data_IF_094739021830
#
_entry.id   IF_094739021830
#
_cell.length_a   1.000
_cell.length_b   1.000
_cell.length_c   1.000
_cell.angle_alpha   90.00
_cell.angle_beta   90.00
_cell.angle_gamma   90.00
#
_symmetry.space_group_name_H-M   'P 1'
#
loop_
_entity.id
_entity.type
_entity.pdbx_description
1 polymer ?
#
# COMPACT_ATOMS: atom_id res chain seq x y z
N UNK A 1 38.08 -6.67 -11.10
CA UNK A 1 36.85 -5.43 -11.54
C UNK A 1 36.29 -5.39 -9.47
N UNK A 2 36.54 -6.01 -8.98
CA UNK A 2 36.56 -5.92 -7.66
C UNK A 2 37.81 -5.99 -6.69
N UNK A 3 37.86 -4.71 -5.87
CA UNK A 3 39.13 -4.39 -5.34
C UNK A 3 38.92 -5.14 -3.35
N UNK A 4 37.86 -4.92 -2.69
CA UNK A 4 37.59 -5.41 -1.81
C UNK A 4 36.07 -6.18 -1.64
N UNK A 5 36.46 -8.05 -1.32
CA UNK A 5 35.31 -8.58 -1.18
C UNK A 5 34.69 -7.99 -0.07
N UNK A 6 34.88 -7.85 1.29
CA UNK A 6 34.30 -7.65 2.64
C UNK A 6 33.93 -6.37 2.02
N UNK A 7 34.05 -5.30 1.77
CA UNK A 7 33.36 -4.17 1.37
C UNK A 7 31.85 -4.62 0.32
N UNK A 8 32.63 -5.39 -0.64
CA UNK A 8 31.22 -5.44 -1.61
C UNK A 8 30.38 -6.11 -0.92
N UNK A 9 30.43 -7.11 -0.14
CA UNK A 9 29.47 -7.94 0.92
C UNK A 9 28.27 -7.62 1.07
N UNK A 10 28.89 -6.18 2.48
CA UNK A 10 28.72 -5.50 3.22
C UNK A 10 27.53 -4.28 2.46
N UNK A 11 28.27 -4.04 1.22
CA UNK A 11 26.96 -3.33 -0.04
C UNK A 11 26.06 -3.78 -0.26
N UNK A 12 26.02 -4.99 -0.58
CA UNK A 12 24.98 -5.93 -1.19
C UNK A 12 24.13 -6.36 -0.05
N UNK A 13 24.50 -6.39 1.32
CA UNK A 13 23.35 -6.58 2.83
C UNK A 13 22.76 -5.45 2.73
N UNK A 14 23.85 -4.43 3.19
CA UNK A 14 22.96 -2.99 2.98
C UNK A 14 21.87 -2.48 2.47
N UNK A 15 22.42 -2.91 1.09
CA UNK A 15 21.13 -2.69 -0.20
C UNK A 15 20.07 -3.32 -0.55
N UNK A 16 20.58 -4.85 -0.37
CA UNK A 16 19.33 -5.92 0.06
C UNK A 16 18.32 -5.32 1.30
N UNK A 17 18.53 -5.12 2.01
CA UNK A 17 18.02 -4.61 3.07
C UNK A 17 16.92 -3.23 3.04
N UNK A 18 17.85 -1.91 2.16
CA UNK A 18 16.84 -1.00 1.67
C UNK A 18 15.80 -1.52 1.02
N UNK A 19 16.34 -2.48 -0.41
CA UNK A 19 15.00 -2.76 -1.07
C UNK A 19 13.99 -3.51 -0.45
N UNK A 20 14.12 -4.57 0.50
CA UNK A 20 13.49 -5.47 1.32
C UNK A 20 12.35 -4.46 2.39
N UNK A 21 13.13 -3.16 3.10
CA UNK A 21 12.54 -3.03 3.59
C UNK A 21 11.62 -1.72 3.00
N UNK A 22 11.58 -0.89 1.80
CA UNK A 22 11.13 -0.47 1.14
C UNK A 22 9.96 -0.92 0.38
N UNK A 23 9.71 -2.48 0.13
CA UNK A 23 8.85 -3.18 0.11
C UNK A 23 7.52 -3.02 0.06
N UNK A 24 6.75 -2.02 -0.97
CA UNK A 24 5.23 -1.93 -0.57
C UNK A 24 4.13 -3.25 -0.89
N UNK A 25 4.53 -4.05 0.00
CA UNK A 25 3.51 -5.13 -0.05
C UNK A 25 4.14 -6.23 1.02
N UNK A 26 3.13 -6.78 2.49
CA UNK A 26 1.74 -7.08 1.54
C UNK A 26 0.78 -5.54 1.41
N UNK A 27 0.81 -4.35 2.61
CA UNK A 27 0.25 -3.22 2.49
C UNK A 27 0.56 -2.18 1.66
N UNK A 28 -0.42 -1.03 1.24
CA UNK A 28 0.06 -0.01 0.76
C UNK A 28 1.50 0.26 0.82
N UNK A 29 1.66 0.76 2.24
CA UNK A 29 2.95 0.96 3.37
C UNK A 29 4.25 0.33 2.81
N UNK A 30 5.15 0.66 2.82
CA UNK A 30 6.58 -0.10 2.78
C UNK A 30 6.57 -1.00 4.24
N UNK A 31 6.90 -2.10 3.79
CA UNK A 31 7.86 -3.29 4.82
C UNK A 31 8.07 -2.74 6.15
N UNK A 32 8.88 -1.95 5.80
CA UNK A 32 10.10 -1.70 7.09
C UNK A 32 8.90 -0.67 7.63
N UNK A 33 8.41 0.66 7.34
CA UNK A 33 7.07 1.43 7.82
C UNK A 33 5.93 0.54 8.47
N UNK A 34 5.38 -0.56 8.20
CA UNK A 34 4.27 -0.97 8.55
C UNK A 34 5.21 -1.95 9.89
N UNK A 35 6.42 -2.34 9.92
CA UNK A 35 7.13 -3.12 11.15
C UNK A 35 7.46 -2.13 11.86
N UNK A 36 8.20 -1.17 11.67
CA UNK A 36 8.37 -0.03 12.67
C UNK A 36 7.38 0.61 13.78
N UNK A 37 5.50 0.52 13.04
CA UNK A 37 4.13 1.17 13.32
C UNK A 37 4.39 0.24 14.39
N UNK A 38 4.12 -1.47 14.18
CA UNK A 38 3.88 -2.44 14.66
C UNK A 38 4.53 -2.21 16.21
N UNK A 39 5.85 -1.66 16.00
CA UNK A 39 6.92 -1.73 17.16
C UNK A 39 6.65 -0.55 18.04
N UNK A 40 5.70 -0.10 17.78
CA UNK A 40 5.47 1.58 18.59
C UNK A 40 6.32 2.73 17.81
N UNK A 41 7.53 2.27 16.82
CA UNK A 41 8.62 3.42 16.17
C UNK A 41 8.13 4.21 15.76
N UNK A 42 8.00 5.71 15.92
CA UNK A 42 7.02 6.54 15.12
C UNK A 42 7.88 6.51 14.17
N UNK A 43 6.96 6.57 12.93
CA UNK A 43 7.12 6.55 11.51
C UNK A 43 7.39 8.29 11.01
N UNK A 44 6.65 9.21 11.50
CA UNK A 44 6.19 10.46 11.08
C UNK A 44 6.54 11.31 12.51
N UNK A 45 7.38 12.59 12.48
CA UNK A 45 6.98 13.50 13.67
C UNK A 45 5.90 14.30 13.23
N UNK A 46 5.26 14.93 14.53
CA UNK A 46 4.44 15.93 14.29
C UNK A 46 4.54 17.10 13.89
N UNK A 47 6.09 17.40 12.82
CA UNK A 47 5.77 18.28 12.46
C UNK A 47 6.54 17.75 10.07
N UNK A 48 5.58 16.61 10.50
CA UNK A 48 5.52 15.80 9.14
C UNK A 48 7.13 15.00 8.58
N UNK A 49 8.18 14.95 9.53
CA UNK A 49 9.03 14.37 9.48
C UNK A 49 9.22 12.75 8.92
N UNK A 50 9.86 12.59 8.23
CA UNK A 50 9.63 10.89 7.36
C UNK A 50 10.73 10.18 8.28
N UNK A 51 10.70 10.03 9.39
CA UNK A 51 12.04 9.22 10.07
C UNK A 51 12.67 7.77 9.60
N UNK A 52 11.55 7.20 9.37
CA UNK A 52 11.88 5.64 8.68
C UNK A 52 12.76 5.97 7.14
N UNK A 53 12.01 7.22 6.17
CA UNK A 53 13.04 7.39 5.14
C UNK A 53 14.19 8.12 5.24
N UNK A 54 14.51 8.62 6.24
CA UNK A 54 15.57 9.38 6.12
C UNK A 54 16.98 8.04 6.48
N UNK A 55 16.10 7.39 7.67
CA UNK A 55 16.86 6.07 7.93
C UNK A 55 17.36 5.03 6.92
N UNK A 56 16.55 4.77 6.11
CA UNK A 56 16.82 4.50 5.07
C UNK A 56 17.69 4.77 3.67
N UNK A 57 17.31 6.34 3.41
CA UNK A 57 18.59 7.08 2.89
C UNK A 57 19.66 6.70 3.50
N UNK A 58 19.75 7.23 4.71
CA UNK A 58 21.40 6.76 5.40
C UNK A 58 21.99 5.54 4.80
N UNK A 59 21.13 4.87 4.91
CA UNK A 59 21.20 3.19 4.86
C UNK A 59 21.70 2.70 3.65
N UNK A 60 21.19 3.43 2.29
CA UNK A 60 21.47 3.38 1.20
C UNK A 60 22.63 4.40 0.80
N UNK A 61 23.26 5.52 1.37
CA UNK A 61 24.28 6.14 1.10
C UNK A 61 25.06 5.38 1.51
N UNK A 62 25.47 4.55 3.13
CA UNK A 62 26.14 3.70 3.37
C UNK A 62 26.80 2.27 2.78
N UNK A 63 25.37 1.89 1.57
CA UNK A 63 25.52 1.02 0.88
C UNK A 63 26.12 1.13 -0.49
N UNK A 64 26.07 2.67 -1.15
CA UNK A 64 26.96 3.66 -1.89
C UNK A 64 28.44 3.21 -2.12
N UNK A 65 28.76 3.97 -0.08
CA UNK A 65 30.35 4.53 0.09
C UNK A 65 30.79 2.61 -0.42
N UNK A 66 30.21 1.83 0.75
CA UNK A 66 30.96 0.53 0.12
C UNK A 66 30.95 -0.08 -0.98
N UNK A 67 29.69 -0.07 -1.55
CA UNK A 67 30.44 -0.38 -3.23
C UNK A 67 31.14 0.59 -3.59
N UNK A 68 31.80 2.01 -3.60
CA UNK A 68 32.36 2.44 -4.44
C UNK A 68 33.74 1.89 -4.04
N UNK A 69 34.30 1.56 -2.60
CA UNK A 69 35.25 1.40 -2.00
C UNK A 69 35.83 0.34 -3.01
N UNK A 70 34.79 -0.88 -2.69
CA UNK A 70 34.43 -2.07 -3.39
C UNK A 70 35.12 -2.49 -4.67
N UNK A 71 35.48 -1.02 -5.37
CA UNK A 71 35.31 -1.54 -6.69
C UNK A 71 36.86 -0.71 -7.51
N UNK A 72 37.55 -1.58 -8.33
CA UNK A 72 38.46 -1.28 -9.17
C UNK A 72 38.35 -0.17 -10.27
N UNK A 73 37.34 -0.36 -11.30
CA UNK A 73 37.03 0.36 -12.23
C UNK A 73 35.69 0.45 -12.37
N UNK A 74 35.32 1.67 -12.68
CA UNK A 74 33.01 1.50 -13.50
C UNK A 74 32.48 1.89 -12.33
N UNK A 75 33.24 2.40 -10.97
CA UNK A 75 32.50 2.54 -10.08
C UNK A 75 31.12 3.50 -10.41
N UNK A 76 31.15 4.65 -10.85
CA UNK A 76 30.35 5.56 -11.20
C UNK A 76 29.44 4.87 -12.05
N UNK A 77 29.46 4.01 -12.61
CA UNK A 77 28.51 2.96 -13.46
C UNK A 77 27.26 1.91 -12.41
N UNK A 78 27.62 1.52 -11.67
CA UNK A 78 27.54 0.43 -10.84
C UNK A 78 26.73 1.41 -9.49
N UNK A 79 27.10 2.89 -9.16
CA UNK A 79 26.37 4.09 -8.57
C UNK A 79 25.32 3.89 -8.90
N UNK A 80 25.07 4.35 -10.72
CA UNK A 80 24.40 4.50 -10.95
C UNK A 80 23.01 3.60 -11.62
N UNK A 81 23.06 1.95 -11.38
CA UNK A 81 22.59 1.27 -11.66
C UNK A 81 21.99 1.29 -10.24
N UNK A 82 22.88 1.19 -8.64
CA UNK A 82 22.10 1.36 -7.62
C UNK A 82 21.16 2.28 -7.56
N UNK A 83 21.51 3.43 -7.94
CA UNK A 83 20.70 4.35 -7.80
C UNK A 83 19.11 4.09 -8.43
N UNK A 84 19.14 3.73 -10.04
CA UNK A 84 17.94 3.23 -10.70
C UNK A 84 17.08 2.23 -10.14
N UNK A 85 17.98 1.12 -9.79
CA UNK A 85 17.79 -0.34 -9.36
C UNK A 85 16.78 0.07 -7.65
N UNK A 86 17.32 1.28 -6.96
CA UNK A 86 16.27 0.97 -5.80
C UNK A 86 14.57 1.78 -5.99
N UNK A 87 14.73 2.24 -7.10
CA UNK A 87 13.47 2.93 -7.38
C UNK A 87 12.49 1.76 -8.13
N UNK A 88 13.28 1.00 -8.74
CA UNK A 88 12.11 0.01 -9.43
C UNK A 88 11.94 -1.50 -8.99
N UNK A 89 13.08 -1.89 -8.68
CA UNK A 89 13.49 -3.37 -7.99
C UNK A 89 11.97 -3.41 -6.98
N UNK A 90 11.50 -2.45 -5.73
CA UNK A 90 10.59 -2.90 -5.03
C UNK A 90 9.23 -2.88 -5.07
N UNK A 91 9.23 -2.23 -6.52
CA UNK A 91 7.37 -2.39 -7.05
C UNK A 91 7.41 -2.85 -7.85
N UNK A 92 8.77 -3.92 -8.79
CA UNK A 92 8.54 -4.95 -8.90
C UNK A 92 8.49 -5.99 -8.86
N UNK A 93 9.50 -6.48 -7.59
CA UNK A 93 9.45 -7.49 -6.57
C UNK A 93 8.33 -7.68 -5.92
N UNK A 94 7.39 -6.73 -5.57
CA UNK A 94 5.80 -6.65 -4.73
C UNK A 94 4.79 -7.13 -5.89
N UNK A 95 4.76 -6.35 -6.59
CA UNK A 95 3.42 -6.95 -8.11
C UNK A 95 4.25 -8.51 -8.30
N UNK A 96 5.50 -8.82 -8.30
CA UNK A 96 6.11 -10.29 -8.97
C UNK A 96 5.31 -11.45 -7.64
N UNK A 97 5.68 -11.08 -6.37
CA UNK A 97 5.17 -11.66 -5.51
C UNK A 97 3.51 -11.83 -5.24
N UNK A 98 3.44 -10.77 -5.45
CA UNK A 98 1.76 -10.47 -5.79
C UNK A 98 0.94 -11.80 -6.70
N UNK A 99 1.65 -11.01 -7.69
CA UNK A 99 1.01 -12.18 -8.97
C UNK A 99 1.11 -13.27 -9.27
N UNK A 100 2.60 -13.85 -8.77
CA UNK A 100 2.94 -15.27 -8.51
C UNK A 100 2.87 -16.36 -7.19
N UNK A 101 3.55 -15.41 -6.47
CA UNK A 101 3.36 -16.15 -5.42
C UNK A 101 2.46 -16.56 -4.16
N UNK A 102 1.59 -14.85 -3.92
CA UNK A 102 0.85 -14.57 -2.78
C UNK A 102 -0.57 -15.72 -3.00
N UNK A 103 -1.26 -15.52 -1.89
CA UNK A 103 -2.27 -16.83 -1.78
C UNK A 103 -3.34 -16.04 -0.84
N UNK A 104 -4.59 -16.29 -0.85
CA UNK A 104 -5.75 -15.36 -0.27
C UNK A 104 -5.75 -14.07 -0.82
N UNK A 105 -6.40 -12.98 0.40
CA UNK A 105 -6.29 -11.62 0.26
C UNK A 105 -4.76 -11.29 -0.30
N UNK A 106 -3.80 -11.74 0.11
CA UNK A 106 -2.39 -11.42 -0.01
C UNK A 106 -2.56 -11.36 -2.45
N UNK A 107 -3.13 -12.36 -2.70
CA UNK A 107 -3.19 -12.38 -4.22
C UNK A 107 -4.28 -11.31 -4.85
N UNK A 108 -4.62 -10.84 -4.31
CA UNK A 108 -5.80 -10.02 -4.44
C UNK A 108 -4.97 -8.18 -4.68
N UNK A 109 -5.34 -8.49 -6.30
CA UNK A 109 -4.83 -6.73 -6.43
C UNK A 109 -6.45 -5.65 -6.52
N UNK A 110 -6.02 -4.41 -5.93
CA UNK A 110 -6.81 -3.36 -5.86
C UNK A 110 -6.09 -2.46 -7.10
N UNK A 111 -6.95 -1.75 -7.60
CA UNK A 111 -6.27 -0.75 -8.30
C UNK A 111 -6.62 0.73 -7.65
N UNK A 112 -6.43 1.22 -6.31
CA UNK A 112 -6.06 2.70 -6.37
C UNK A 112 -6.73 3.81 -6.31
N UNK A 113 -5.94 4.02 -7.92
CA UNK A 113 -6.60 5.08 -8.57
C UNK A 113 -7.72 4.96 -9.38
N UNK A 114 -8.31 3.88 -9.59
CA UNK A 114 -9.39 3.84 -10.31
C UNK A 114 -10.74 3.59 -9.49
N UNK A 115 -10.31 3.27 -7.85
CA UNK A 115 -11.24 2.92 -7.05
C UNK A 115 -11.92 5.00 -6.74
N UNK A 116 -13.21 4.35 -6.50
CA UNK A 116 -13.99 5.63 -6.75
C UNK A 116 -15.08 5.57 -5.89
N UNK A 117 -16.02 6.70 -4.63
CA UNK A 117 -16.86 6.87 -4.29
C UNK A 117 -17.82 7.95 -4.25
N UNK A 118 -19.13 7.77 -4.63
CA UNK A 118 -20.00 9.04 -5.24
C UNK A 118 -20.62 8.88 -4.19
N UNK A 119 -21.28 10.32 -3.23
CA UNK A 119 -22.09 11.04 -2.58
C UNK A 119 -23.51 11.62 -2.78
N UNK A 120 -24.52 11.23 -2.60
CA UNK A 120 -25.57 12.47 -3.05
C UNK A 120 -26.57 12.35 -2.04
N UNK A 121 -27.24 13.16 -1.81
CA UNK A 121 -28.48 13.31 -1.27
C UNK A 121 -30.06 12.78 -2.10
N UNK A 122 -29.97 11.81 -0.77
CA UNK A 122 -31.22 10.78 -1.53
C UNK A 122 -32.52 11.38 -0.23
N UNK A 123 -33.18 12.57 -0.28
CA UNK A 123 -34.12 13.54 0.32
C UNK A 123 -33.77 13.92 1.91
N UNK A 124 -34.41 14.31 2.52
CA UNK A 124 -34.04 15.43 3.56
C UNK A 124 -32.95 15.20 4.41
N UNK A 125 -32.54 13.66 4.86
CA UNK A 125 -31.87 13.24 5.96
C UNK A 125 -30.89 12.15 5.28
N UNK A 126 -30.88 11.41 4.24
CA UNK A 126 -30.19 10.38 3.59
C UNK A 126 -29.24 10.98 2.44
N UNK A 127 -28.14 10.20 2.57
CA UNK A 127 -27.28 10.45 2.28
C UNK A 127 -27.04 8.63 1.02
N UNK A 128 -26.89 8.75 -0.21
CA UNK A 128 -26.80 7.55 -0.94
C UNK A 128 -25.17 7.54 -1.22
N UNK A 129 -24.49 6.32 -0.76
CA UNK A 129 -23.18 6.68 -1.30
C UNK A 129 -23.03 5.61 -2.33
N UNK A 130 -22.12 5.09 -3.31
CA UNK A 130 -22.16 4.47 -4.09
C UNK A 130 -20.67 4.44 -4.58
N UNK A 131 -19.94 3.16 -3.92
CA UNK A 131 -18.36 3.12 -4.49
C UNK A 131 -18.23 1.83 -5.26
N UNK A 132 -17.44 1.95 -6.20
CA UNK A 132 -16.61 1.43 -7.13
C UNK A 132 -15.23 0.59 -7.00
N UNK A 133 -15.51 -0.17 -6.98
CA UNK A 133 -14.10 -0.88 -6.17
C UNK A 133 -13.45 -1.90 -7.03
N UNK A 134 -12.40 -1.37 -7.86
CA UNK A 134 -11.78 -2.68 -9.15
C UNK A 134 -10.46 -3.25 -8.73
N UNK A 135 -10.59 -4.74 -8.25
CA UNK A 135 -10.17 -6.04 -8.17
C UNK A 135 -9.77 -6.67 -9.02
N UNK A 136 -8.30 -7.35 -8.92
CA UNK A 136 -7.80 -8.53 -9.80
C UNK A 136 -7.79 -9.41 -8.73
N UNK A 137 -7.96 -10.99 -8.48
CA UNK A 137 -7.60 -12.06 -8.19
C UNK A 137 -6.49 -13.02 -8.60
N UNK A 138 -5.50 -12.25 -8.46
CA UNK A 138 -3.96 -13.47 -9.31
C UNK A 138 -4.13 -15.08 -9.34
N UNK A 139 -4.77 -15.00 -7.95
CA UNK A 139 -5.14 -16.71 -7.94
C UNK A 139 -5.74 -17.29 -8.31
N UNK A 140 -5.46 -18.77 -8.88
CA UNK A 140 -6.32 -19.76 -9.93
C UNK A 140 -7.36 -20.35 -8.88
N UNK A 141 -7.25 -20.23 -7.20
CA UNK A 141 -8.33 -20.42 -6.27
C UNK A 141 -8.73 -19.23 -5.98
N UNK A 142 -10.60 -19.14 -5.95
CA UNK A 142 -11.36 -18.64 -5.32
C UNK A 142 -10.88 -17.74 -4.11
N UNK A 143 -10.91 -15.93 -3.74
CA UNK A 143 -10.76 -15.60 -2.19
C UNK A 143 -12.06 -15.39 -1.80
N UNK A 144 -12.40 -15.68 -0.94
CA UNK A 144 -13.22 -14.70 -0.08
C UNK A 144 -12.71 -13.88 0.79
N UNK A 145 -13.38 -12.64 0.96
CA UNK A 145 -12.52 -11.14 1.74
C UNK A 145 -13.81 -10.48 2.32
N UNK A 146 -13.61 -9.38 3.17
CA UNK A 146 -14.81 -8.41 3.65
C UNK A 146 -13.81 -7.34 3.53
N UNK A 147 -14.64 -6.42 3.28
CA UNK A 147 -14.41 -4.73 2.79
C UNK A 147 -14.93 -3.93 4.12
N UNK A 148 -14.26 -2.98 4.75
CA UNK A 148 -14.07 -1.37 5.49
C UNK A 148 -13.58 -0.72 4.71
N UNK A 149 -13.94 0.01 4.81
CA UNK A 149 -13.37 1.57 4.55
C UNK A 149 -12.67 2.75 5.58
N UNK A 150 -11.94 3.57 5.27
CA UNK A 150 -10.85 3.94 6.27
C UNK A 150 -10.73 5.34 5.79
N UNK A 151 -10.76 6.25 6.88
CA UNK A 151 -9.95 7.94 6.52
C UNK A 151 -8.33 7.71 6.52
N UNK A 152 -7.61 8.45 5.93
CA UNK A 152 -6.02 9.04 5.83
C UNK A 152 -6.19 10.54 6.25
N UNK A 153 -7.37 11.25 6.72
CA UNK A 153 -7.40 12.32 7.20
C UNK A 153 -8.51 13.12 8.17
N UNK A 154 -8.93 13.79 8.47
CA UNK A 154 -9.47 14.26 9.12
C UNK A 154 -11.22 14.12 8.67
N UNK A 155 -11.13 14.07 7.52
CA UNK A 155 -12.53 14.15 6.94
C UNK A 155 -13.15 12.93 6.74
N UNK A 156 -13.83 12.74 7.80
CA UNK A 156 -14.67 11.37 7.80
C UNK A 156 -15.19 10.67 6.69
N UNK A 157 -15.48 11.22 5.37
CA UNK A 157 -16.28 10.29 4.34
C UNK A 157 -16.41 8.87 3.48
N UNK A 158 -15.36 8.83 3.55
CA UNK A 158 -15.08 7.03 3.60
C UNK A 158 -15.71 6.49 4.48
N UNK A 159 -15.58 6.94 5.76
CA UNK A 159 -15.81 5.47 6.60
C UNK A 159 -17.22 5.97 7.25
N UNK A 160 -18.09 6.46 6.38
CA UNK A 160 -19.87 6.80 6.51
C UNK A 160 -20.42 5.65 5.96
N UNK A 161 -19.57 5.23 5.03
CA UNK A 161 -19.69 3.50 4.15
C UNK A 161 -19.91 2.57 5.11
N UNK A 162 -19.28 3.00 6.49
CA UNK A 162 -19.35 1.41 6.66
C UNK A 162 -20.66 1.06 7.74
N UNK A 163 -21.67 2.00 7.55
CA UNK A 163 -22.73 1.84 8.05
C UNK A 163 -23.37 0.23 8.18
N UNK A 164 -22.85 -0.61 7.18
CA UNK A 164 -23.15 -2.02 6.94
C UNK A 164 -22.47 -2.85 6.70
N UNK A 165 -21.03 -2.52 7.03
CA UNK A 165 -19.63 -3.27 7.07
C UNK A 165 -19.80 -4.37 8.08
N UNK A 166 -19.17 -5.45 7.90
CA UNK A 166 -18.62 -5.57 6.58
C UNK A 166 -18.92 -6.40 5.88
N UNK A 167 -18.46 -5.38 4.24
CA UNK A 167 -18.76 -6.04 2.82
C UNK A 167 -18.04 -7.04 2.67
N UNK A 168 -19.18 -8.47 2.12
CA UNK A 168 -18.44 -9.69 1.98
C UNK A 168 -18.05 -9.72 0.71
N UNK A 169 -17.29 -9.78 0.06
CA UNK A 169 -16.64 -9.74 -1.46
C UNK A 169 -16.09 -11.53 -1.78
N UNK A 170 -16.74 -12.01 -2.92
CA UNK A 170 -15.87 -13.39 -3.33
C UNK A 170 -15.58 -13.28 -4.82
N UNK A 171 -14.14 -13.35 -5.24
CA UNK A 171 -13.63 -13.69 -6.52
C UNK A 171 -12.96 -14.47 -6.42
N UNK A 172 -13.83 -15.71 -8.19
CA UNK A 172 -13.22 -16.42 -8.46
C UNK A 172 -11.92 -16.39 -8.49
N UNK A 173 -11.05 -17.65 -9.44
CA UNK A 173 -9.81 -17.83 -9.98
C UNK A 173 -9.05 -16.81 -10.85
N UNK A 174 -8.34 -16.05 -11.12
CA UNK A 174 -7.87 -14.90 -12.27
C UNK A 174 -9.12 -14.14 -12.58
N UNK A 175 -10.00 -13.96 -11.66
CA UNK A 175 -11.31 -13.17 -11.95
C UNK A 175 -11.04 -11.49 -11.80
N UNK A 176 -11.38 -10.74 -13.23
CA UNK A 176 -10.99 -8.96 -12.33
C UNK A 176 -12.62 -8.36 -12.41
N UNK A 177 -12.45 -7.68 -11.57
CA UNK A 177 -14.06 -7.48 -11.27
C UNK A 177 -14.02 -6.23 -10.74
N UNK A 178 -15.47 -5.27 -10.77
CA UNK A 178 -15.37 -4.21 -10.32
C UNK A 178 -16.85 -4.07 -8.99
N UNK A 179 -16.30 -4.24 -8.28
CA UNK A 179 -17.29 -4.61 -6.86
C UNK A 179 -17.95 -3.20 -6.75
N UNK A 180 -19.05 -3.09 -6.87
CA UNK A 180 -20.24 -1.78 -6.21
C UNK A 180 -20.65 -2.43 -4.85
N UNK A 181 -20.47 -1.10 -4.58
CA UNK A 181 -21.06 -0.83 -3.01
C UNK A 181 -21.62 -0.09 -2.63
N UNK A 182 -22.74 0.35 -2.31
CA UNK A 182 -24.03 0.89 -1.69
C UNK A 182 -24.28 0.91 -0.32
N UNK A 183 -24.52 2.41 -0.16
CA UNK A 183 -25.26 2.24 1.77
C UNK A 183 -26.36 3.41 1.29
N UNK A 184 -27.25 3.70 2.22
CA UNK A 184 -28.18 4.90 2.31
C UNK A 184 -27.54 5.08 3.68
N UNK A 185 -27.28 5.49 4.06
CA UNK A 185 -26.65 6.74 5.44
C UNK A 185 -27.20 7.49 6.08
N UNK A 186 -27.78 7.20 7.02
CA UNK A 186 -28.77 8.52 8.19
C UNK A 186 -28.21 9.64 8.54
N UNK A 187 -28.22 10.68 8.10
CA UNK A 187 -26.74 11.92 8.05
C UNK A 187 -28.04 13.09 8.99
N UNK A 188 -29.35 12.85 9.43
CA UNK A 188 -30.10 13.69 10.65
C UNK A 188 -29.04 13.78 11.57
N UNK A 189 -28.55 13.50 12.17
CA UNK A 189 -27.02 13.79 13.10
C UNK A 189 -26.10 14.64 12.88
N UNK A 190 -25.57 14.64 11.74
CA UNK A 190 -24.72 15.38 11.10
C UNK A 190 -24.98 17.02 11.39
N UNK A 191 -23.80 17.18 11.96
CA UNK A 191 -24.26 19.35 11.78
C UNK A 191 -23.64 20.09 10.44
N UNK A 192 -23.19 19.16 9.71
CA UNK A 192 -22.71 19.82 8.66
C UNK A 192 -23.37 18.92 7.46
N UNK A 193 -24.41 19.93 6.30
CA UNK A 193 -24.68 18.83 5.42
C UNK A 193 -23.65 18.34 4.25
N UNK A 194 -23.97 17.74 3.35
CA UNK A 194 -23.10 17.21 2.73
C UNK A 194 -24.39 17.00 0.93
N UNK A 195 -23.75 17.94 0.41
CA UNK A 195 -25.05 18.12 -0.36
C UNK A 195 -25.06 17.09 -1.60
N UNK A 196 -22.94 16.85 -2.03
CA UNK A 196 -22.70 15.59 -3.13
C UNK A 196 -21.32 15.77 -2.44
N UNK A 197 -20.44 14.36 -2.63
CA UNK A 197 -19.00 14.55 -2.63
C UNK A 197 -18.82 13.46 -3.52
N UNK A 198 -17.93 13.46 -4.22
CA UNK A 198 -17.05 12.88 -4.97
C UNK A 198 -15.66 12.37 -4.06
N UNK A 199 -15.17 11.13 -3.99
CA UNK A 199 -13.92 10.56 -3.26
C UNK A 199 -13.30 9.57 -4.00
N UNK A 200 -11.87 9.93 -5.00
CA UNK A 200 -11.10 9.24 -6.36
C UNK A 200 -10.14 8.47 -4.38
N UNK A 201 -9.31 7.35 -5.33
CA UNK A 201 -8.49 7.10 -4.72
C UNK A 201 -9.09 6.39 -2.74
N UNK A 202 -10.19 5.50 -2.91
CA UNK A 202 -10.90 4.65 -2.30
C UNK A 202 -9.80 4.24 -1.29
N UNK A 203 -9.58 4.38 -0.31
CA UNK A 203 -9.16 3.35 0.90
C UNK A 203 -9.77 2.72 1.83
N UNK A 204 -8.71 1.52 2.08
CA UNK A 204 -9.88 -0.04 1.99
C UNK A 204 -9.06 -0.75 3.12
N UNK A 205 -9.49 -1.61 4.28
CA UNK A 205 -9.10 -2.56 4.75
C UNK A 205 -10.01 -3.79 4.13
N UNK A 206 -9.30 -5.29 3.48
CA UNK A 206 -9.71 -6.15 3.01
C UNK A 206 -9.10 -7.32 4.23
N UNK A 207 -9.93 -7.77 4.50
CA UNK A 207 -9.71 -9.51 5.77
C UNK A 207 -10.19 -10.60 5.04
N UNK A 208 -9.59 -11.54 6.11
CA UNK A 208 -10.04 -12.51 5.76
C UNK A 208 -9.14 -13.80 6.90
N UNK A 209 -10.54 -14.36 7.40
CA UNK A 209 -9.26 -15.81 8.30
C UNK A 209 -8.06 -14.95 8.96
N UNK A 210 -8.59 -14.07 9.83
CA UNK A 210 -7.68 -13.54 10.60
C UNK A 210 -6.31 -12.39 10.33
N UNK A 211 -6.10 -12.35 8.70
CA UNK A 211 -5.52 -11.40 8.12
C UNK A 211 -6.17 -10.69 7.67
N UNK A 212 -5.10 -9.66 8.07
CA UNK A 212 -5.65 -7.99 7.08
C UNK A 212 -4.70 -7.13 6.49
N UNK A 213 -5.43 -6.70 5.10
CA UNK A 213 -4.56 -5.82 4.51
C UNK A 213 -5.33 -3.89 4.06
N UNK A 214 -4.27 -3.47 4.63
CA UNK A 214 -4.82 -1.72 4.29
C UNK A 214 -4.60 -1.72 3.21
N UNK A 215 -5.05 -1.45 1.69
CA UNK A 215 -4.96 -1.14 0.23
C UNK A 215 -5.61 0.52 -0.07
#
# INVERSE_FOLDING_TARGET
MIKDKKSLSISIILYLAVIILNLPFPDQSPLGETLASKLHIPVRSANGLHYFGISLFILFILSLYFLSKSLKKYKTRFIVIAFLAVSFIPTFLAASIQKYFATGIYSVAYNHNEGRCHFEIAGEKTLHGECVLPFENYSSKPVGFTIEFYDTYDDEFLTLMNVNAPYTVKLDGKESNRVEIEADIDVSKMKNHIDSADVNGVNIIIKSGGKSRKL
#
